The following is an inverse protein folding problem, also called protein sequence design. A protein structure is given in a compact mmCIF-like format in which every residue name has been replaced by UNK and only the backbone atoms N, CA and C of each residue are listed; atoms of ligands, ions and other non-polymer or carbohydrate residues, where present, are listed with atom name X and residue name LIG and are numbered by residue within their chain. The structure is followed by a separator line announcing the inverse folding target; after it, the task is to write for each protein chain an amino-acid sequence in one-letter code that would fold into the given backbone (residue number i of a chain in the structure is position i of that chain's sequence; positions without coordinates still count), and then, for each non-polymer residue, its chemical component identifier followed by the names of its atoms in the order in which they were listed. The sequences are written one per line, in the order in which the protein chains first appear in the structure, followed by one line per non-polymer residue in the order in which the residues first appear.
data_IF_374027260793
#
_entry.id   IF_374027260793
#
_cell.length_a   1.000
_cell.length_b   1.000
_cell.length_c   1.000
_cell.angle_alpha   90.00
_cell.angle_beta   90.00
_cell.angle_gamma   90.00
#
_symmetry.space_group_name_H-M   'P 1'
#
loop_
_entity.id
_entity.type
_entity.pdbx_description
1 polymer ?
#
# COMPACT_ATOMS: atom_id res chain seq x y z
N UNK A 1 24.09 -25.13 -11.46
CA UNK A 1 24.39 -23.50 -11.59
C UNK A 1 24.97 -23.10 -10.23
N UNK A 2 25.70 -22.29 -10.03
CA UNK A 2 26.94 -22.12 -9.15
C UNK A 2 26.03 -21.35 -7.96
N UNK A 3 25.07 -21.79 -6.82
CA UNK A 3 24.79 -21.69 -5.95
C UNK A 3 25.71 -20.46 -4.81
N UNK A 4 25.67 -19.25 -4.61
CA UNK A 4 26.70 -18.95 -3.17
C UNK A 4 27.33 -17.62 -3.72
N UNK A 5 27.42 -17.00 -4.69
CA UNK A 5 27.93 -15.74 -4.67
C UNK A 5 26.58 -14.41 -4.28
N UNK A 6 27.09 -14.36 -2.81
CA UNK A 6 26.76 -12.96 -2.47
C UNK A 6 26.41 -11.98 -2.93
N UNK A 7 25.44 -11.20 -3.29
CA UNK A 7 24.77 -10.51 -4.46
C UNK A 7 25.08 -9.55 -3.09
N UNK A 8 25.78 -8.44 -3.82
CA UNK A 8 25.83 -6.92 -3.21
C UNK A 8 24.68 -6.26 -3.01
N UNK A 9 24.88 -5.30 -2.49
CA UNK A 9 23.64 -4.17 -2.19
C UNK A 9 23.38 -3.62 -3.23
N UNK A 10 24.44 -2.90 -4.20
CA UNK A 10 24.16 -2.21 -5.62
C UNK A 10 23.45 -2.81 -6.27
N UNK A 11 23.61 -4.10 -6.88
CA UNK A 11 22.90 -4.85 -7.87
C UNK A 11 21.15 -5.13 -6.85
N UNK A 12 21.26 -5.44 -5.34
CA UNK A 12 19.74 -5.45 -5.12
C UNK A 12 19.22 -3.96 -4.86
N UNK A 13 19.47 -3.30 -4.92
CA UNK A 13 19.04 -1.74 -4.64
C UNK A 13 18.57 -1.19 -6.14
N UNK A 14 19.50 -1.96 -7.08
CA UNK A 14 19.10 -1.21 -8.47
C UNK A 14 17.70 -2.17 -8.91
N UNK A 15 17.49 -3.77 -8.11
CA UNK A 15 16.67 -4.21 -8.51
C UNK A 15 15.06 -3.63 -8.29
N UNK A 16 15.44 -3.00 -6.80
CA UNK A 16 14.26 -2.45 -6.39
C UNK A 16 13.83 -0.71 -7.10
N UNK A 17 14.61 -0.67 -7.60
CA UNK A 17 14.40 1.12 -8.30
C UNK A 17 13.66 0.60 -9.67
N UNK A 18 14.47 -0.73 -10.36
CA UNK A 18 13.48 -0.91 -11.67
C UNK A 18 12.32 -1.27 -11.15
N UNK A 19 11.98 -2.48 -10.56
CA UNK A 19 10.30 -2.67 -9.53
C UNK A 19 9.70 -1.20 -9.45
N UNK A 20 10.25 -0.77 -8.81
CA UNK A 20 9.28 1.07 -7.73
C UNK A 20 8.86 1.50 -9.26
N UNK A 21 9.84 1.22 -10.40
CA UNK A 21 9.57 2.12 -11.60
C UNK A 21 8.39 1.75 -12.70
N UNK A 22 7.97 0.47 -11.98
CA UNK A 22 6.69 -0.57 -12.48
C UNK A 22 7.32 -1.59 -13.49
N UNK A 23 8.95 -1.59 -13.84
CA UNK A 23 9.53 -3.10 -14.42
C UNK A 23 8.73 -4.62 -13.14
N UNK A 24 8.21 -5.40 -13.93
CA UNK A 24 7.60 -6.71 -13.66
C UNK A 24 8.94 -7.04 -12.83
N UNK A 25 9.00 -8.06 -11.25
CA UNK A 25 10.26 -8.57 -10.52
C UNK A 25 10.72 -9.54 -11.34
N UNK A 26 10.17 -10.19 -12.76
CA UNK A 26 11.24 -11.10 -13.28
C UNK A 26 11.92 -10.71 -14.66
N UNK A 27 11.37 -9.69 -14.77
CA UNK A 27 12.23 -8.88 -16.19
C UNK A 27 13.72 -8.07 -14.66
N UNK A 28 12.99 -7.38 -14.11
CA UNK A 28 14.36 -6.56 -13.17
C UNK A 28 15.20 -7.98 -13.11
N UNK A 29 14.67 -8.74 -12.12
CA UNK A 29 15.50 -9.99 -11.72
C UNK A 29 17.09 -10.06 -12.94
N UNK A 30 16.17 -10.47 -14.30
CA UNK A 30 17.00 -10.55 -15.41
C UNK A 30 18.16 -9.46 -16.06
N UNK A 31 17.20 -8.36 -15.48
CA UNK A 31 18.04 -7.13 -15.31
C UNK A 31 19.26 -6.79 -15.00
N UNK A 32 19.25 -7.42 -13.45
CA UNK A 32 20.55 -7.49 -12.73
C UNK A 32 21.23 -8.73 -12.48
N UNK A 33 20.67 -9.46 -13.30
CA UNK A 33 21.55 -10.68 -13.65
C UNK A 33 21.40 -11.59 -12.78
N UNK A 34 20.54 -11.36 -12.23
CA UNK A 34 19.55 -12.87 -11.21
C UNK A 34 18.53 -13.65 -11.27
N UNK A 35 18.47 -15.23 -11.04
CA UNK A 35 17.25 -15.58 -11.45
C UNK A 35 15.89 -15.09 -10.91
N UNK A 36 15.01 -15.33 -11.45
CA UNK A 36 13.71 -15.04 -11.13
C UNK A 36 13.01 -15.21 -9.88
N UNK A 37 13.12 -16.00 -9.37
CA UNK A 37 13.28 -17.05 -7.83
C UNK A 37 13.72 -16.11 -6.68
N UNK A 38 15.02 -15.29 -7.05
CA UNK A 38 16.15 -14.40 -6.43
C UNK A 38 15.46 -13.34 -6.29
N UNK A 39 15.09 -12.74 -7.31
CA UNK A 39 14.55 -11.27 -7.31
C UNK A 39 13.01 -11.27 -6.73
N UNK A 40 12.16 -12.60 -7.15
CA UNK A 40 11.02 -12.78 -5.92
C UNK A 40 11.03 -12.67 -4.60
N UNK A 41 12.06 -13.57 -4.05
CA UNK A 41 12.63 -13.36 -2.51
C UNK A 41 13.09 -12.56 -2.04
N UNK A 42 14.02 -11.28 -2.89
CA UNK A 42 14.07 -10.02 -2.32
C UNK A 42 13.11 -9.08 -2.04
N UNK A 43 12.20 -9.60 -3.32
CA UNK A 43 10.70 -8.34 -3.19
C UNK A 43 9.75 -9.06 -1.96
N UNK A 44 9.48 -10.08 -1.54
CA UNK A 44 9.06 -10.69 -0.53
C UNK A 44 10.09 -10.41 0.34
N UNK A 45 10.91 -10.50 0.93
CA UNK A 45 11.84 -10.28 2.31
C UNK A 45 11.79 -8.62 2.30
N UNK A 46 12.16 -7.92 1.58
CA UNK A 46 11.86 -6.71 1.67
C UNK A 46 10.15 -5.93 2.09
N UNK A 47 9.78 -6.78 2.07
CA UNK A 47 7.90 -6.35 2.79
C UNK A 47 7.60 -6.03 1.07
N UNK A 48 7.95 -5.76 0.44
CA UNK A 48 7.32 -5.75 -1.15
C UNK A 48 5.48 -5.29 -1.02
N UNK A 49 5.50 -4.11 -2.13
CA UNK A 49 4.24 -3.47 -2.29
C UNK A 49 3.49 -4.56 -2.70
N UNK A 50 2.15 -4.62 -3.50
CA UNK A 50 1.18 -5.43 -4.00
C UNK A 50 1.60 -5.03 -5.75
N UNK A 51 2.23 -5.88 -6.06
CA UNK A 51 1.87 -5.69 -7.59
C UNK A 51 0.94 -5.80 -8.70
N UNK A 52 0.60 -5.16 -9.53
CA UNK A 52 -0.30 -5.76 -10.77
C UNK A 52 -0.61 -7.22 -11.22
N UNK A 53 -1.97 -7.61 -11.23
CA UNK A 53 -2.48 -8.76 -11.82
C UNK A 53 -2.40 -8.98 -13.52
N UNK A 54 -1.48 -9.18 -13.96
CA UNK A 54 -1.80 -9.30 -15.60
C UNK A 54 -1.42 -10.96 -15.49
N UNK A 55 -1.95 -11.44 -16.51
CA UNK A 55 -2.45 -13.12 -16.86
C UNK A 55 -1.43 -14.33 -16.95
N UNK A 56 -0.30 -13.39 -16.55
CA UNK A 56 1.14 -14.59 -16.68
C UNK A 56 1.65 -14.58 -15.04
N UNK A 57 1.67 -13.28 -13.68
CA UNK A 57 2.19 -12.91 -13.13
C UNK A 57 3.39 -11.78 -13.22
N UNK A 58 3.11 -10.98 -13.86
CA UNK A 58 4.18 -10.29 -14.77
C UNK A 58 4.20 -8.58 -14.47
N UNK A 59 3.13 -8.26 -13.41
CA UNK A 59 2.77 -7.22 -13.11
C UNK A 59 3.99 -6.46 -12.78
N UNK A 60 4.24 -5.36 -12.99
CA UNK A 60 5.17 -4.22 -12.00
C UNK A 60 4.60 -3.57 -10.96
N UNK A 61 5.02 -3.25 -10.03
CA UNK A 61 4.29 -2.21 -8.92
C UNK A 61 2.85 -1.66 -8.84
N UNK A 62 2.16 -2.40 -8.40
CA UNK A 62 0.55 -1.74 -8.27
C UNK A 62 0.13 -0.02 -7.81
N UNK A 63 0.82 0.34 -6.96
CA UNK A 63 1.31 1.93 -6.82
C UNK A 63 2.13 2.16 -6.28
N UNK A 64 3.01 2.97 -6.75
CA UNK A 64 4.68 3.84 -6.53
C UNK A 64 4.61 4.86 -5.93
N UNK A 65 2.76 5.60 -5.88
CA UNK A 65 2.68 6.47 -5.10
C UNK A 65 2.84 7.91 -6.09
N UNK A 66 2.18 9.16 -5.71
CA UNK A 66 2.34 10.44 -6.67
C UNK A 66 4.25 10.98 -6.39
N UNK A 67 4.57 10.99 -6.84
CA UNK A 67 6.02 11.12 -6.83
C UNK A 67 6.47 12.61 -6.81
N UNK A 68 5.34 13.52 -7.68
CA UNK A 68 5.10 14.81 -7.46
C UNK A 68 4.51 15.76 -6.49
N UNK A 69 3.90 14.71 -5.39
CA UNK A 69 3.08 15.25 -3.92
C UNK A 69 4.04 15.83 -3.57
N UNK A 70 3.70 17.47 -3.09
CA UNK A 70 4.71 17.89 -2.32
C UNK A 70 4.33 17.62 -0.76
N UNK A 71 5.56 17.97 -0.22
CA UNK A 71 5.74 17.50 1.33
C UNK A 71 4.81 18.38 1.72
N UNK A 72 4.19 18.02 3.30
CA UNK A 72 3.00 18.32 3.77
C UNK A 72 3.98 19.42 5.28
N UNK A 73 3.05 20.03 6.32
CA UNK A 73 3.12 20.19 7.11
C UNK A 73 2.92 19.30 8.39
N UNK A 74 4.27 19.15 9.38
CA UNK A 74 3.72 17.50 9.90
C UNK A 74 4.66 16.56 9.39
N UNK A 75 4.00 15.45 9.30
CA UNK A 75 4.62 13.93 9.48
C UNK A 75 4.32 13.55 7.92
N UNK A 76 4.33 14.47 6.44
CA UNK A 76 3.96 13.72 5.55
C UNK A 76 5.13 14.68 4.75
N UNK A 77 6.06 13.66 4.25
CA UNK A 77 7.24 13.67 3.64
C UNK A 77 6.85 13.44 1.99
N UNK A 78 7.63 14.05 1.16
CA UNK A 78 7.05 14.02 -0.28
C UNK A 78 8.84 13.04 -1.33
N UNK A 79 8.24 12.79 -2.30
CA UNK A 79 9.34 11.46 -2.64
C UNK A 79 10.92 12.37 -2.66
N UNK A 80 11.13 13.78 -2.77
CA UNK A 80 12.00 14.60 -3.39
C UNK A 80 12.76 14.06 -1.70
N UNK A 81 12.14 14.52 -0.66
CA UNK A 81 12.30 14.64 0.39
C UNK A 81 12.75 13.28 0.93
N UNK A 82 12.03 11.92 0.56
CA UNK A 82 12.91 10.69 0.75
C UNK A 82 13.77 10.28 0.05
N UNK A 83 13.92 10.97 -1.14
CA UNK A 83 15.31 10.81 -2.27
C UNK A 83 16.49 11.22 -1.44
N UNK A 84 16.58 12.52 -0.78
CA UNK A 84 17.63 13.38 -0.32
C UNK A 84 17.94 12.92 1.15
N UNK A 85 16.85 11.99 1.94
CA UNK A 85 16.99 11.13 2.75
C UNK A 85 17.95 9.65 2.58
N UNK A 86 17.42 9.05 1.58
CA UNK A 86 18.69 8.09 0.98
C UNK A 86 19.96 8.16 0.90
N UNK A 87 19.97 9.37 0.08
CA UNK A 87 20.66 9.80 -0.45
C UNK A 87 22.24 10.35 0.88
N UNK A 88 21.46 11.13 1.62
CA UNK A 88 22.22 11.57 2.69
C UNK A 88 22.95 10.49 3.38
N UNK A 89 21.99 8.80 3.86
CA UNK A 89 22.29 7.99 4.43
C UNK A 89 23.26 7.32 3.91
N UNK A 90 22.80 6.89 2.77
CA UNK A 90 24.45 6.27 1.71
C UNK A 90 25.68 6.99 2.13
N UNK A 91 25.89 8.50 2.46
CA UNK A 91 26.78 9.01 2.40
C UNK A 91 27.14 9.41 4.02
N UNK A 92 26.42 8.33 4.88
CA UNK A 92 26.66 8.13 6.16
C UNK A 92 26.69 9.40 7.12
N UNK A 93 25.92 10.70 6.32
CA UNK A 93 25.07 12.02 7.75
C UNK A 93 24.33 11.02 8.49
N UNK A 94 23.86 11.93 9.40
CA UNK A 94 23.30 12.15 10.22
C UNK A 94 21.88 12.43 10.12
N UNK A 95 21.14 11.72 10.89
CA UNK A 95 19.81 12.43 11.06
C UNK A 95 19.24 13.90 11.44
N UNK A 96 20.43 14.34 12.35
CA UNK A 96 20.45 15.69 12.36
C UNK A 96 20.65 16.46 11.74
N UNK A 97 21.80 16.03 9.84
CA UNK A 97 22.25 16.88 9.17
C UNK A 97 20.98 16.62 7.83
N UNK A 98 20.78 15.85 7.86
CA UNK A 98 19.60 15.36 6.92
C UNK A 98 18.46 16.46 7.05
N UNK A 99 18.19 16.13 8.25
CA UNK A 99 16.82 17.36 9.21
C UNK A 99 17.51 18.55 8.88
N UNK A 100 18.51 19.32 9.23
CA UNK A 100 18.77 20.77 8.73
C UNK A 100 18.62 21.07 7.25
N UNK A 101 19.28 20.20 6.36
CA UNK A 101 18.87 20.56 5.03
C UNK A 101 18.16 20.58 4.43
N UNK A 102 17.00 19.73 4.89
CA UNK A 102 15.54 19.61 4.18
C UNK A 102 14.38 20.45 5.52
N UNK A 103 15.26 21.17 5.99
CA UNK A 103 14.23 22.10 6.60
C UNK A 103 13.33 21.05 7.69
N UNK A 104 13.73 20.24 8.23
CA UNK A 104 13.18 18.90 8.75
C UNK A 104 13.58 18.99 10.29
N UNK A 105 12.71 18.93 11.07
CA UNK A 105 13.23 17.97 12.71
C UNK A 105 13.77 16.86 12.74
N UNK A 106 14.97 16.71 13.30
CA UNK A 106 15.55 15.12 13.31
C UNK A 106 14.90 13.73 13.75
N UNK A 107 13.69 13.82 14.36
CA UNK A 107 13.25 13.41 14.65
C UNK A 107 11.71 13.11 13.92
N UNK A 108 11.54 13.80 12.71
CA UNK A 108 11.02 12.98 11.61
C UNK A 108 11.79 12.71 10.79
N UNK A 109 12.86 13.03 10.39
CA UNK A 109 14.10 11.02 9.87
C UNK A 109 13.92 10.18 10.55
N UNK A 110 14.88 10.53 11.18
CA UNK A 110 14.15 8.89 12.66
C UNK A 110 12.81 8.52 12.45
N UNK A 111 11.73 8.82 12.61
CA UNK A 111 10.34 8.35 12.56
C UNK A 111 10.33 7.68 11.21
N UNK A 112 10.51 8.64 10.13
CA UNK A 112 10.58 8.39 9.00
C UNK A 112 11.42 6.69 8.52
N UNK A 113 12.54 6.80 8.42
CA UNK A 113 13.97 5.53 8.72
C UNK A 113 13.45 4.72 9.26
N UNK A 114 13.40 4.62 10.90
CA UNK A 114 12.01 3.50 11.63
C UNK A 114 11.02 2.70 11.05
N UNK A 115 10.23 3.59 10.24
CA UNK A 115 9.32 3.11 9.75
C UNK A 115 9.02 2.33 8.64
N UNK A 116 9.70 2.67 7.09
CA UNK A 116 10.00 2.17 6.02
C UNK A 116 11.33 1.92 5.81
N UNK A 117 12.34 1.67 6.51
CA UNK A 117 13.72 0.92 6.60
C UNK A 117 13.03 -0.34 6.16
N UNK A 118 13.90 -1.26 5.02
CA UNK A 118 14.14 -2.46 4.71
C UNK A 118 14.30 -3.52 5.87
N UNK A 119 13.95 -4.68 5.95
CA UNK A 119 14.86 -5.40 7.18
C UNK A 119 16.16 -5.67 7.42
N UNK A 120 17.02 -5.25 6.28
CA UNK A 120 18.09 -5.21 6.91
C UNK A 120 18.60 -3.82 7.43
N UNK A 121 17.80 -2.89 7.69
CA UNK A 121 17.93 -1.49 7.94
C UNK A 121 18.24 -0.60 6.91
N UNK A 122 18.51 -0.84 6.08
CA UNK A 122 18.84 -0.28 4.96
C UNK A 122 17.52 1.05 4.61
N UNK A 123 17.49 1.92 3.91
CA UNK A 123 16.77 3.07 3.44
C UNK A 123 16.48 2.51 2.12
N UNK A 124 15.23 2.95 1.37
CA UNK A 124 15.34 2.85 -0.29
C UNK A 124 14.11 4.00 -0.33
N UNK A 125 14.37 5.18 -1.07
CA UNK A 125 13.38 6.24 -0.82
C UNK A 125 12.13 5.60 -1.84
N UNK A 126 12.42 5.43 -3.36
CA UNK A 126 11.30 4.59 -3.83
C UNK A 126 10.46 3.27 -2.82
N UNK A 127 11.02 2.51 -2.48
CA UNK A 127 10.45 1.03 -1.67
C UNK A 127 9.55 2.14 -0.45
N UNK A 128 10.28 3.46 0.14
CA UNK A 128 9.38 3.57 1.42
C UNK A 128 8.31 4.84 1.07
N UNK A 129 8.52 5.13 -0.42
CA UNK A 129 7.58 6.44 -0.95
C UNK A 129 6.19 5.40 -1.10
N UNK A 130 6.56 4.06 -2.24
CA UNK A 130 5.48 3.28 -2.60
C UNK A 130 4.61 2.49 -0.98
N UNK A 131 5.22 2.15 -0.21
CA UNK A 131 4.99 1.67 0.53
C UNK A 131 3.89 2.97 1.67
N UNK A 132 4.61 3.83 1.94
CA UNK A 132 3.74 5.12 2.48
C UNK A 132 2.44 4.99 1.68
N UNK A 133 2.50 5.04 0.65
CA UNK A 133 1.58 5.60 0.02
C UNK A 133 0.41 4.74 0.05
N UNK A 134 0.76 3.06 -0.19
CA UNK A 134 -0.36 2.45 -0.14
C UNK A 134 -0.63 2.20 1.45
N UNK A 135 0.02 2.55 2.53
CA UNK A 135 -0.85 2.62 4.26
C UNK A 135 -1.22 3.61 4.46
N UNK A 136 -1.52 4.45 3.33
CA UNK A 136 -1.76 5.97 3.48
C UNK A 136 -3.71 5.92 2.98
N UNK A 137 -3.64 5.15 2.07
CA UNK A 137 -5.02 4.47 1.45
C UNK A 137 -5.83 4.15 2.28
N UNK A 138 -5.63 3.55 3.74
CA UNK A 138 -6.59 3.17 4.81
C UNK A 138 -7.94 2.77 3.87
N UNK A 139 -8.12 2.03 2.72
CA UNK A 139 -9.58 1.71 2.58
C UNK A 139 -10.38 1.19 3.65
N UNK A 140 -11.63 1.48 3.77
CA UNK A 140 -12.33 1.25 4.80
C UNK A 140 -12.92 0.22 3.93
N UNK A 141 -13.20 -0.74 4.52
CA UNK A 141 -14.16 -1.75 4.61
C UNK A 141 -15.08 -1.38 4.19
N UNK A 142 -16.13 -1.91 2.76
CA UNK A 142 -17.48 -1.53 2.91
C UNK A 142 -17.80 -2.23 3.60
N UNK A 143 -18.81 -2.01 4.55
CA UNK A 143 -20.14 -2.45 5.61
C UNK A 143 -20.97 -3.18 5.42
N UNK A 144 -20.90 -3.71 4.13
CA UNK A 144 -21.81 -4.15 3.53
C UNK A 144 -21.20 -5.28 2.58
N UNK A 145 -20.72 -6.39 2.91
CA UNK A 145 -19.43 -7.22 2.26
C UNK A 145 -20.14 -8.78 2.30
N UNK A 146 -21.49 -9.08 3.53
CA UNK A 146 -22.18 -10.48 3.55
C UNK A 146 -23.20 -10.64 2.44
N UNK A 147 -22.84 -11.55 2.36
CA UNK A 147 -23.71 -12.00 0.09
C UNK A 147 -24.99 -12.33 1.19
N UNK A 148 -25.27 -13.12 1.98
CA UNK A 148 -26.99 -13.26 2.55
C UNK A 148 -27.71 -12.12 3.07
N UNK A 149 -26.99 -11.11 3.66
CA UNK A 149 -27.31 -9.60 4.44
C UNK A 149 -27.39 -9.15 2.87
N UNK A 150 -26.79 -8.98 1.70
CA UNK A 150 -27.18 -8.50 0.59
C UNK A 150 -28.55 -8.86 0.04
N UNK A 151 -28.54 -9.74 -0.33
CA UNK A 151 -29.48 -10.70 -0.59
C UNK A 151 -31.11 -10.44 -0.40
N UNK A 152 -30.68 -10.49 1.19
CA UNK A 152 -32.16 -9.90 1.68
C UNK A 152 -32.54 -8.52 1.30
N UNK A 153 -31.64 -7.88 1.75
CA UNK A 153 -32.00 -5.97 1.46
C UNK A 153 -32.26 -5.99 0.02
N UNK A 154 -31.75 -6.98 -1.14
CA UNK A 154 -31.96 -6.83 -2.16
C UNK A 154 -33.23 -7.20 -2.60
N UNK A 155 -33.49 -8.18 -2.35
CA UNK A 155 -35.44 -8.83 -2.38
C UNK A 155 -36.34 -7.50 -1.97
N UNK A 156 -35.83 -7.85 -0.95
CA UNK A 156 -36.85 -6.49 0.21
C UNK A 156 -37.48 -4.67 -0.52
N UNK A 157 -36.30 -4.61 -1.37
CA UNK A 157 -35.92 -3.17 -1.70
C UNK A 157 -36.70 -3.83 -3.22
N UNK A 158 -36.52 -4.99 -3.69
CA UNK A 158 -37.80 -5.15 -5.40
C UNK A 158 -38.96 -5.29 -4.94
N UNK A 159 -39.57 -5.34 -3.52
CA UNK A 159 -40.65 -5.30 -2.86
C UNK A 159 -41.20 -4.20 -2.45
N UNK A 160 -40.38 -2.67 -2.78
CA UNK A 160 -40.66 -1.53 -2.56
C UNK A 160 -40.41 -0.97 -1.12
N UNK A 161 -39.45 -1.93 -0.42
CA UNK A 161 -39.50 -1.04 1.15
C UNK A 161 -38.45 -0.20 1.47
N UNK A 162 -38.53 0.60 2.08
CA UNK A 162 -37.64 1.92 2.51
C UNK A 162 -36.45 0.87 3.45
N UNK A 163 -35.24 1.59 3.12
CA UNK A 163 -33.98 1.31 3.45
C UNK A 163 -34.41 2.02 5.31
N UNK A 164 -34.91 2.38 5.73
CA UNK A 164 -34.95 2.71 6.89
C UNK A 164 -36.01 1.25 7.55
N UNK A 165 -37.22 1.21 6.53
CA UNK A 165 -37.80 -0.32 7.30
C UNK A 165 -37.03 -1.87 7.36
N UNK A 166 -36.09 -1.75 6.15
CA UNK A 166 -35.29 -3.02 5.94
C UNK A 166 -34.16 -3.59 7.47
N UNK A 167 -33.68 -1.71 7.70
CA UNK A 167 -33.20 -1.64 8.72
C UNK A 167 -33.10 -1.99 10.28
N UNK A 168 -34.82 -1.77 10.46
CA UNK A 168 -35.98 -2.32 11.47
C UNK A 168 -35.99 -3.53 11.63
N UNK A 169 -36.81 -3.79 10.66
CA UNK A 169 -36.88 -5.33 10.38
C UNK A 169 -35.63 -6.56 10.50
N UNK A 170 -34.08 -6.01 10.05
CA UNK A 170 -33.08 -7.04 10.62
C UNK A 170 -32.56 -6.36 11.74
N UNK A 171 -33.13 -5.61 12.24
CA UNK A 171 -32.68 -5.17 13.85
C UNK A 171 -33.80 -5.91 15.07
N UNK A 172 -34.97 -6.23 14.70
CA UNK A 172 -35.62 -6.99 15.00
C UNK A 172 -35.65 -8.74 15.06
N UNK A 173 -35.84 -9.01 13.66
CA UNK A 173 -35.63 -10.70 13.36
C UNK A 173 -34.32 -10.88 13.34
N UNK A 174 -32.85 -10.04 13.64
CA UNK A 174 -31.64 -10.73 14.09
C UNK A 174 -31.10 -10.24 15.15
N UNK A 175 -31.96 -9.87 16.12
CA UNK A 175 -31.20 -9.25 17.13
C UNK A 175 -30.14 -9.83 18.00
N UNK A 176 -29.92 -11.15 17.62
CA UNK A 176 -28.61 -11.83 17.99
C UNK A 176 -27.47 -11.61 17.33
N UNK A 177 -27.67 -11.83 15.94
CA UNK A 177 -26.04 -11.86 15.05
C UNK A 177 -26.27 -10.31 14.36
N UNK A 178 -25.15 -9.99 15.08
CA UNK A 178 -24.24 -8.79 14.96
C UNK A 178 -24.17 -8.59 13.00
N UNK A 179 -23.87 -10.05 12.23
CA UNK A 179 -23.72 -9.53 10.97
C UNK A 179 -24.78 -9.42 10.27
N UNK A 180 -25.79 -9.32 10.65
CA UNK A 180 -27.34 -9.12 9.93
C UNK A 180 -27.60 -7.76 10.41
N UNK A 181 -27.00 -6.94 11.13
CA UNK A 181 -27.45 -5.64 11.37
C UNK A 181 -26.61 -4.54 10.31
N UNK A 182 -27.50 -3.48 9.92
CA UNK A 182 -27.11 -2.54 8.98
C UNK A 182 -27.75 -1.50 9.51
N UNK A 183 -26.97 -0.31 9.38
CA UNK A 183 -27.91 0.95 9.61
C UNK A 183 -28.78 1.38 8.21
N UNK A 184 -29.59 1.82 7.97
CA UNK A 184 -30.34 2.91 6.95
C UNK A 184 -29.28 3.59 6.26
N UNK A 185 -28.56 4.32 7.07
CA UNK A 185 -27.45 5.10 6.03
C UNK A 185 -26.73 4.28 5.49
N UNK A 186 -26.32 3.26 6.37
CA UNK A 186 -25.54 2.52 5.35
C UNK A 186 -26.31 1.71 4.02
N UNK A 187 -27.26 1.44 3.96
CA UNK A 187 -27.96 0.90 2.91
C UNK A 187 -28.23 1.94 1.65
N UNK A 188 -28.08 3.30 2.24
CA UNK A 188 -28.43 4.49 1.25
C UNK A 188 -26.89 4.66 0.83
N UNK A 189 -25.94 4.67 1.09
CA UNK A 189 -24.45 4.66 0.53
C UNK A 189 -24.39 3.97 -0.20
N UNK A 190 -25.04 1.85 -0.49
CA UNK A 190 -24.96 1.20 -1.34
C UNK A 190 -26.00 1.56 -2.57
N UNK A 191 -27.19 2.07 -2.07
CA UNK A 191 -28.29 2.25 -3.37
C UNK A 191 -27.17 3.52 -4.39
N UNK A 192 -26.47 4.77 -3.74
CA UNK A 192 -25.82 5.78 -3.77
C UNK A 192 -24.64 5.96 -4.69
N UNK A 193 -23.55 4.34 -4.35
CA UNK A 193 -22.52 4.22 -4.76
C UNK A 193 -22.40 3.26 -5.85
N UNK A 194 -23.73 2.47 -5.96
CA UNK A 194 -23.69 1.86 -7.07
C UNK A 194 -24.11 2.66 -8.29
N UNK A 195 -24.59 3.74 -8.11
CA UNK A 195 -25.11 5.00 -9.18
C UNK A 195 -23.98 5.49 -10.02
N UNK A 196 -22.80 5.30 -9.30
CA UNK A 196 -21.32 5.95 -9.92
C UNK A 196 -20.31 4.95 -10.47
N UNK A 197 -20.82 4.33 -11.56
CA UNK A 197 -19.69 3.52 -12.68
C UNK A 197 -19.58 2.31 -12.05
#
# INVERSE_FOLDING_TARGET
MPSGVAVGWPVKREFFDLVCDGMPTTEASLAVGVSRRTGWFWWRQAGGMKLRKGGDGLGGLADAGDLERPGGRGRRLSFAERFEIDRGLQAGRSYAEIGRELGRDRSVIAREVKRNCLPDGRYHALMAHAAASQKARRPKTFKLDNPVLCALIAGWMDEGWSPKLISQVLAEVYAGDKLMQVSHETIYQCLYVQTRG
#
